data_IF_531693949501
#
_entry.id   IF_531693949501
#
_cell.length_a   1.000
_cell.length_b   1.000
_cell.length_c   1.000
_cell.angle_alpha   90.00
_cell.angle_beta   90.00
_cell.angle_gamma   90.00
#
_symmetry.space_group_name_H-M   'P 1'
#
loop_
_entity.id
_entity.type
_entity.pdbx_description
1 polymer ?
#
# COMPACT_ATOMS: atom_id res chain seq x y z
N UNK A 1 -12.72 7.43 -2.04
CA UNK A 1 -11.74 6.99 -2.84
C UNK A 1 -12.48 5.55 -2.24
N UNK A 2 -12.08 4.51 -3.54
CA UNK A 2 -12.75 3.02 -3.31
C UNK A 2 -11.37 2.02 -3.03
N UNK A 3 -11.59 1.34 -1.64
CA UNK A 3 -10.60 0.63 -1.66
C UNK A 3 -10.30 -0.50 -2.45
N UNK A 4 -9.54 -0.48 -4.08
CA UNK A 4 -9.07 -1.03 -4.39
C UNK A 4 -7.63 -1.48 -4.38
N UNK A 5 -7.74 -2.70 -4.21
CA UNK A 5 -6.29 -3.73 -4.16
C UNK A 5 -5.92 -4.02 -5.89
N UNK A 6 -4.63 -3.98 -5.78
CA UNK A 6 -3.95 -4.11 -6.99
C UNK A 6 -2.72 -5.15 -6.92
N UNK A 7 -2.55 -6.24 -7.88
CA UNK A 7 -1.39 -6.86 -7.51
C UNK A 7 -0.09 -5.78 -7.73
N UNK A 8 0.82 -6.37 -7.51
CA UNK A 8 2.68 -6.05 -7.69
C UNK A 8 2.60 -4.83 -9.00
N UNK A 9 2.17 -5.88 -9.87
CA UNK A 9 2.78 -5.98 -11.43
C UNK A 9 1.64 -4.47 -11.83
N UNK A 10 0.22 -4.62 -11.65
CA UNK A 10 -0.43 -3.22 -12.06
C UNK A 10 -0.15 -2.16 -11.06
N UNK A 11 0.45 -2.13 -9.84
CA UNK A 11 0.95 -1.02 -9.27
C UNK A 11 2.37 -0.40 -9.61
N UNK A 12 3.28 -1.47 -10.48
CA UNK A 12 4.64 -1.02 -10.48
C UNK A 12 4.00 -0.26 -12.23
N UNK A 13 3.59 -1.16 -12.92
CA UNK A 13 3.01 -0.15 -13.96
C UNK A 13 2.02 0.86 -14.26
N UNK A 14 1.39 1.45 -12.83
CA UNK A 14 0.83 2.69 -12.46
C UNK A 14 1.36 3.45 -12.10
N UNK A 15 2.73 3.15 -10.81
CA UNK A 15 3.74 4.03 -10.64
C UNK A 15 5.68 4.35 -11.71
N UNK A 16 4.87 3.94 -13.33
CA UNK A 16 5.96 3.52 -14.16
C UNK A 16 7.75 3.12 -13.67
N UNK A 17 7.12 2.19 -12.69
CA UNK A 17 8.80 1.36 -12.28
C UNK A 17 8.63 -0.59 -12.23
N UNK A 18 9.55 -0.84 -12.19
CA UNK A 18 9.84 -2.19 -12.48
C UNK A 18 9.08 -2.86 -11.22
N UNK A 19 8.33 -3.89 -10.96
CA UNK A 19 7.91 -5.01 -10.10
C UNK A 19 8.90 -5.24 -9.13
N UNK A 20 10.46 -5.37 -9.34
CA UNK A 20 11.48 -5.26 -8.46
C UNK A 20 11.80 -3.96 -7.94
N UNK A 21 11.53 -2.93 -7.99
CA UNK A 21 11.98 -1.89 -7.30
C UNK A 21 10.63 -1.86 -6.41
N UNK A 22 9.49 -1.81 -7.17
CA UNK A 22 8.44 -2.22 -6.18
C UNK A 22 8.91 -2.75 -4.96
N UNK A 23 8.76 -3.82 -4.46
CA UNK A 23 9.35 -5.18 -4.23
C UNK A 23 10.25 -4.56 -3.36
N UNK A 24 11.45 -3.84 -3.35
CA UNK A 24 12.53 -3.12 -2.54
C UNK A 24 12.07 -1.93 -1.99
N UNK A 25 11.30 -1.46 -2.47
CA UNK A 25 10.30 -0.20 -1.47
C UNK A 25 9.65 -0.55 -0.77
N UNK A 26 8.85 -2.21 -1.26
CA UNK A 26 8.24 -2.57 0.32
C UNK A 26 8.83 -3.14 1.20
N UNK A 27 10.00 -3.65 1.26
CA UNK A 27 11.20 -4.31 1.77
C UNK A 27 12.16 -2.76 2.49
N UNK A 28 12.07 -2.06 2.55
CA UNK A 28 12.87 -0.45 2.57
C UNK A 28 11.47 0.09 4.05
N UNK A 29 10.10 -0.57 3.77
CA UNK A 29 9.35 0.43 4.42
C UNK A 29 8.76 1.35 3.85
N UNK A 30 8.76 1.71 2.34
CA UNK A 30 8.64 3.36 1.74
C UNK A 30 7.28 2.82 0.98
N UNK A 31 6.87 1.72 0.90
CA UNK A 31 5.21 1.51 0.67
C UNK A 31 5.17 0.22 1.22
N UNK A 32 4.22 -0.12 2.05
CA UNK A 32 3.76 -1.25 2.45
C UNK A 32 2.89 -1.64 1.71
N UNK A 33 3.19 -3.00 1.14
CA UNK A 33 2.43 -4.15 0.65
C UNK A 33 1.22 -4.79 1.83
N UNK A 34 0.35 -5.14 1.37
CA UNK A 34 -0.84 -5.66 2.13
C UNK A 34 -0.29 -7.36 1.69
N UNK A 35 -0.94 -8.82 2.53
CA UNK A 35 -1.00 -10.12 1.66
C UNK A 35 -2.51 -10.19 1.68
N UNK A 36 -2.63 -11.09 0.56
CA UNK A 36 -3.76 -11.57 0.22
C UNK A 36 -3.78 -12.93 1.24
N UNK A 37 -5.01 -13.05 1.61
CA UNK A 37 -5.16 -14.27 2.84
C UNK A 37 -5.14 -15.10 2.19
N UNK A 38 -5.68 -15.75 0.91
CA UNK A 38 -5.49 -17.20 0.42
C UNK A 38 -3.87 -17.58 0.08
N UNK A 39 -3.42 -16.57 -0.80
CA UNK A 39 -1.87 -16.85 -1.61
C UNK A 39 -0.82 -16.37 -0.94
N UNK A 40 -1.18 -15.75 0.23
CA UNK A 40 -0.03 -14.72 0.66
C UNK A 40 0.79 -13.53 -0.53
N UNK A 41 -0.20 -13.59 -1.31
CA UNK A 41 0.67 -12.58 -2.44
C UNK A 41 1.04 -11.19 -2.12
N UNK A 42 1.50 -10.41 -2.75
CA UNK A 42 1.73 -9.00 -2.37
C UNK A 42 0.61 -8.09 -2.70
N UNK A 43 -0.19 -7.33 -2.67
CA UNK A 43 -1.28 -6.63 -3.03
C UNK A 43 -1.44 -5.33 -3.04
N UNK A 44 -1.64 -3.98 -3.09
CA UNK A 44 -1.57 -2.53 -3.11
C UNK A 44 -2.56 -1.74 -3.02
N UNK A 45 -2.96 -1.12 -1.99
CA UNK A 45 -3.84 0.08 -2.32
C UNK A 45 -3.71 0.83 -3.07
N UNK A 46 -5.09 0.95 -4.20
CA UNK A 46 -4.87 1.99 -5.05
C UNK A 46 -4.46 3.10 -4.61
N UNK A 47 -5.56 3.96 -3.69
CA UNK A 47 -5.36 5.57 -2.77
C UNK A 47 -3.80 5.67 -2.05
N UNK A 48 -3.47 4.47 -1.70
CA UNK A 48 -2.26 4.87 -0.73
C UNK A 48 -1.33 4.62 -2.07
N UNK A 49 -0.95 4.17 -3.03
CA UNK A 49 -0.30 4.41 -4.32
C UNK A 49 -0.74 5.58 -5.00
N UNK A 50 -1.29 6.11 -5.21
CA UNK A 50 -2.33 7.80 -5.36
C UNK A 50 -1.28 8.91 -4.43
N UNK A 51 -1.89 8.73 -3.09
CA UNK A 51 -1.22 9.27 -1.97
C UNK A 51 0.53 9.25 -2.18
N UNK A 52 1.08 8.32 -2.68
CA UNK A 52 2.29 8.05 -2.63
C UNK A 52 2.84 9.06 -3.51
N UNK A 53 2.04 9.35 -4.74
CA UNK A 53 2.99 9.56 -6.28
C UNK A 53 2.53 11.20 -5.61
N UNK A 54 1.62 11.67 -5.25
CA UNK A 54 1.15 12.69 -4.95
C UNK A 54 2.51 13.36 -3.91
N UNK A 55 2.72 12.95 -2.83
CA UNK A 55 4.06 12.48 -2.18
C UNK A 55 5.68 13.24 -2.55
N UNK A 56 5.70 12.48 -3.98
CA UNK A 56 6.87 12.66 -4.75
C UNK A 56 6.85 13.70 -5.50
N UNK A 57 5.52 14.58 -5.87
CA UNK A 57 5.75 15.85 -6.86
C UNK A 57 4.68 16.88 -6.18
N UNK A 58 4.64 16.59 -4.84
CA UNK A 58 4.70 17.71 -3.86
C UNK A 58 5.33 17.98 -2.47
N UNK A 59 6.58 17.98 -2.29
CA UNK A 59 7.54 17.49 -1.42
C UNK A 59 7.06 18.40 -0.33
N UNK A 60 6.99 19.65 -0.20
CA UNK A 60 6.54 20.78 0.90
C UNK A 60 5.02 20.60 1.59
N UNK A 61 4.02 19.54 1.58
CA UNK A 61 3.00 18.50 2.10
C UNK A 61 3.07 17.68 2.82
N UNK A 62 4.67 17.47 3.55
CA UNK A 62 3.91 16.65 4.43
C UNK A 62 3.40 16.55 5.82
N UNK A 63 2.15 16.23 5.47
CA UNK A 63 1.27 15.85 7.07
C UNK A 63 1.39 14.58 7.56
N UNK A 64 2.30 14.51 8.52
CA UNK A 64 2.85 13.11 9.15
C UNK A 64 1.54 12.70 9.49
N UNK A 65 1.19 11.65 9.07
CA UNK A 65 0.38 10.73 9.69
C UNK A 65 0.70 10.19 11.17
N UNK A 66 1.26 10.99 11.98
CA UNK A 66 1.63 10.51 13.26
C UNK A 66 0.47 9.36 13.54
N UNK A 67 1.28 8.20 13.96
CA UNK A 67 0.66 7.12 14.86
C UNK A 67 -1.33 7.11 14.84
N UNK A 68 -1.42 6.43 14.02
CA UNK A 68 -2.91 5.50 14.10
C UNK A 68 -2.85 3.65 14.13
N UNK A 69 -2.51 3.25 14.87
CA UNK A 69 -2.29 1.88 15.43
C UNK A 69 -3.71 1.95 16.09
N UNK A 70 -5.00 1.81 15.08
CA UNK A 70 -6.00 1.33 15.48
C UNK A 70 -5.91 -0.06 15.49
N UNK A 71 -5.94 -0.26 16.77
CA UNK A 71 -6.08 -2.21 16.82
C UNK A 71 -7.33 -2.51 16.83
N UNK A 72 -8.39 -2.91 15.12
CA UNK A 72 -9.27 -3.52 14.61
C UNK A 72 -9.51 -5.22 15.54
N UNK A 73 -9.85 -4.89 16.66
CA UNK A 73 -10.24 -6.40 17.08
C UNK A 73 -11.23 -6.84 15.87
N UNK A 74 -11.15 -7.57 15.62
CA UNK A 74 -12.12 -8.61 14.32
C UNK A 74 -12.62 -9.80 15.25
N UNK A 75 -13.85 -9.72 15.83
CA UNK A 75 -14.47 -10.87 16.31
C UNK A 75 -14.65 -11.94 15.55
N UNK A 76 -13.85 -13.21 15.33
CA UNK A 76 -14.58 -14.33 14.55
C UNK A 76 -15.92 -14.80 14.91
N UNK A 77 -17.02 -14.32 14.03
CA UNK A 77 -18.49 -15.25 14.78
C UNK A 77 -17.97 -16.34 13.83
N UNK A 78 -17.93 -17.66 15.10
CA UNK A 78 -18.15 -19.18 14.67
C UNK A 78 -19.52 -19.56 14.35
N UNK A 79 -20.18 -20.19 12.97
CA UNK A 79 -21.18 -20.20 12.86
C UNK A 79 -20.60 -22.18 12.84
#
# INVERSE_FOLDING_TARGET
>A
MERKYITVKEAAKYLGVSPLTLRNWDKLGKLAAYRHPINNYRVYRLDQLELFLQSIESPGLRKTHANTAKKIHIRMEED
#
